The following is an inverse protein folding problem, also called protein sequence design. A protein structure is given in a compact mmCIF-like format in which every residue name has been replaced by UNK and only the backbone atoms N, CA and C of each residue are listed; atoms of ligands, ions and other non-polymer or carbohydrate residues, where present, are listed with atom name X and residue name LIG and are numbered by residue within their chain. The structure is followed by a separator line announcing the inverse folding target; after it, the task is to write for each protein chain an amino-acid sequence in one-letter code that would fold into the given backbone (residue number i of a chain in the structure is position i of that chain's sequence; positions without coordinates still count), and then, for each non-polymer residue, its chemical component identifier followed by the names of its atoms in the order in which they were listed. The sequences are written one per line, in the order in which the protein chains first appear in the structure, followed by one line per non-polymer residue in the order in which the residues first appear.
data_IF_037382764686
#
_entry.id   IF_037382764686
#
_cell.length_a   1.000
_cell.length_b   1.000
_cell.length_c   1.000
_cell.angle_alpha   90.00
_cell.angle_beta   90.00
_cell.angle_gamma   90.00
#
_symmetry.space_group_name_H-M   'P 1'
#
loop_
_entity.id
_entity.type
_entity.pdbx_description
1 polymer ?
#
# COMPACT_ATOMS: atom_id res chain seq x y z
N UNK A 1 -64.57 3.10 43.97
CA UNK A 1 -63.20 3.01 42.96
C UNK A 1 -62.92 1.40 42.88
N UNK A 2 -63.56 0.29 41.97
CA UNK A 2 -63.35 -1.27 42.51
C UNK A 2 -61.52 -1.33 41.81
N UNK A 3 -61.66 -2.75 42.02
CA UNK A 3 -60.47 -3.65 42.79
C UNK A 3 -60.02 -4.28 41.85
N UNK A 4 -58.91 -5.32 42.78
CA UNK A 4 -58.60 -6.44 42.64
C UNK A 4 -56.51 -6.97 42.01
N UNK A 5 -55.95 -7.27 42.67
CA UNK A 5 -55.55 -8.84 42.73
C UNK A 5 -55.15 -9.66 41.48
N UNK A 6 -53.73 -9.52 41.84
CA UNK A 6 -53.21 -11.27 41.36
C UNK A 6 -51.58 -11.49 41.17
N UNK A 7 -50.98 -12.99 42.13
CA UNK A 7 -49.44 -13.59 42.36
C UNK A 7 -49.19 -13.93 41.10
N UNK A 8 -47.49 -14.28 41.09
CA UNK A 8 -46.73 -15.53 40.71
C UNK A 8 -45.70 -14.55 40.23
N UNK A 9 -44.20 -15.41 39.71
CA UNK A 9 -44.21 -16.75 40.66
C UNK A 9 -42.22 -16.52 40.57
N UNK A 10 -41.76 -17.24 41.72
CA UNK A 10 -40.18 -17.34 41.56
C UNK A 10 -39.59 -18.27 40.12
N UNK A 11 -38.36 -18.15 39.99
CA UNK A 11 -37.55 -19.19 39.06
C UNK A 11 -36.16 -18.62 39.30
N UNK A 12 -35.53 -19.87 40.11
CA UNK A 12 -34.46 -19.94 40.24
C UNK A 12 -33.64 -20.28 38.52
N UNK A 13 -32.74 -20.16 38.54
CA UNK A 13 -31.78 -20.24 37.56
C UNK A 13 -30.44 -20.26 38.30
N UNK A 14 -29.93 -21.93 38.77
CA UNK A 14 -28.05 -22.08 39.01
C UNK A 14 -27.30 -21.90 37.42
N UNK A 15 -26.73 -21.07 37.51
CA UNK A 15 -25.30 -21.86 36.36
C UNK A 15 -24.27 -21.97 37.03
N UNK A 16 -23.78 -23.23 37.46
CA UNK A 16 -22.35 -23.46 37.85
C UNK A 16 -21.17 -22.81 36.86
N UNK A 17 -20.24 -22.62 37.50
CA UNK A 17 -19.09 -21.63 36.95
C UNK A 17 -18.22 -22.98 36.89
N UNK A 18 -18.51 -24.03 35.90
CA UNK A 18 -17.91 -25.42 35.50
C UNK A 18 -16.66 -24.61 33.99
N UNK A 19 -15.39 -25.17 34.01
CA UNK A 19 -14.25 -24.42 33.69
C UNK A 19 -14.53 -24.36 31.88
N UNK A 20 -13.96 -23.48 31.51
CA UNK A 20 -13.50 -23.53 30.07
C UNK A 20 -12.40 -23.25 29.90
N UNK A 21 -11.73 -24.36 29.48
CA UNK A 21 -10.40 -24.48 28.24
C UNK A 21 -10.39 -23.70 27.67
N UNK A 22 -9.20 -22.96 27.45
CA UNK A 22 -8.86 -21.51 26.49
C UNK A 22 -8.68 -22.04 25.52
N UNK A 23 -9.63 -22.45 24.44
CA UNK A 23 -8.86 -22.49 23.18
C UNK A 23 -8.32 -21.18 22.11
N UNK A 24 -7.20 -21.58 22.18
CA UNK A 24 -6.41 -20.31 21.32
C UNK A 24 -6.86 -20.89 19.65
N UNK A 25 -7.88 -20.03 19.11
CA UNK A 25 -7.48 -20.49 17.75
C UNK A 25 -6.55 -20.40 16.64
N UNK A 26 -6.35 -21.89 16.44
CA UNK A 26 -5.24 -22.04 15.16
C UNK A 26 -5.79 -21.27 14.07
N UNK A 27 -5.00 -20.28 13.93
CA UNK A 27 -5.50 -19.06 12.29
C UNK A 27 -5.77 -20.15 11.39
N UNK A 28 -6.70 -20.74 10.87
CA UNK A 28 -6.94 -21.78 9.40
C UNK A 28 -6.52 -21.11 8.39
N UNK A 29 -6.33 -21.65 7.51
CA UNK A 29 -5.62 -21.10 6.01
C UNK A 29 -7.10 -19.93 5.18
N UNK A 30 -6.54 -18.69 5.15
CA UNK A 30 -8.19 -18.47 4.09
C UNK A 30 -8.11 -18.96 3.30
N UNK A 31 -9.46 -18.63 3.19
CA UNK A 31 -10.40 -19.42 2.11
C UNK A 31 -10.37 -19.07 0.89
N UNK A 32 -10.13 -20.27 0.12
CA UNK A 32 -10.53 -20.13 -1.12
C UNK A 32 -10.03 -18.99 -2.40
N UNK A 33 -9.41 -19.85 -3.35
CA UNK A 33 -9.16 -19.31 -4.87
C UNK A 33 -8.84 -20.18 -5.44
N UNK A 34 -10.29 -21.47 -5.81
CA UNK A 34 -10.10 -22.77 -6.64
C UNK A 34 -9.91 -21.81 -8.25
N UNK A 35 -8.74 -21.91 -8.97
CA UNK A 35 -8.97 -21.77 -10.30
C UNK A 35 -9.17 -22.99 -10.78
N UNK A 36 -10.33 -22.34 -11.73
CA UNK A 36 -10.75 -23.63 -13.14
C UNK A 36 -9.92 -22.66 -13.93
N UNK A 37 -9.20 -23.36 -14.50
CA UNK A 37 -8.50 -23.31 -16.05
C UNK A 37 -8.96 -23.73 -17.25
N UNK A 38 -9.28 -22.69 -18.22
CA UNK A 38 -9.80 -22.74 -19.47
C UNK A 38 -9.60 -21.29 -20.78
N UNK A 39 -8.58 -21.36 -21.84
CA UNK A 39 -8.68 -20.39 -22.74
C UNK A 39 -7.43 -19.18 -22.66
N UNK A 40 -6.49 -19.58 -23.17
CA UNK A 40 -5.52 -18.36 -23.43
C UNK A 40 -5.66 -18.05 -24.95
N UNK A 41 -5.87 -17.04 -25.01
CA UNK A 41 -5.97 -16.10 -26.51
C UNK A 41 -4.93 -15.58 -26.23
N UNK A 42 -4.12 -15.70 -27.18
CA UNK A 42 -2.67 -15.20 -27.49
C UNK A 42 -2.86 -13.55 -27.89
N UNK A 43 -2.52 -12.68 -27.28
CA UNK A 43 -2.13 -11.18 -27.37
C UNK A 43 -0.91 -10.37 -27.57
N UNK A 44 -0.52 -9.39 -28.93
CA UNK A 44 0.32 -9.32 -28.75
C UNK A 44 1.48 -8.42 -27.99
N UNK A 45 2.40 -8.25 -27.82
CA UNK A 45 3.58 -7.57 -27.45
C UNK A 45 3.81 -6.31 -26.81
N UNK A 46 4.46 -6.23 -25.89
CA UNK A 46 4.03 -5.06 -25.10
C UNK A 46 4.56 -3.52 -25.82
N UNK A 47 3.98 -2.46 -26.30
CA UNK A 47 4.22 -1.30 -26.62
C UNK A 47 5.85 -0.74 -25.27
N UNK A 48 6.76 -0.16 -25.63
CA UNK A 48 7.62 0.13 -25.26
C UNK A 48 7.14 2.21 -24.88
N UNK A 49 7.01 1.63 -23.38
CA UNK A 49 7.15 3.40 -22.40
C UNK A 49 8.48 4.28 -22.57
N UNK A 50 8.47 5.76 -22.78
CA UNK A 50 9.41 6.61 -23.21
C UNK A 50 9.32 6.95 -21.56
N UNK A 51 10.72 6.53 -21.10
CA UNK A 51 11.06 7.76 -19.69
C UNK A 51 10.29 8.76 -19.45
N UNK A 52 9.64 9.34 -18.21
CA UNK A 52 9.84 11.22 -18.25
C UNK A 52 10.86 11.47 -18.16
N UNK A 53 10.38 12.92 -18.85
CA UNK A 53 11.54 13.59 -19.38
C UNK A 53 12.58 14.35 -18.15
N UNK A 54 13.89 14.31 -18.04
CA UNK A 54 14.54 14.61 -16.64
C UNK A 54 14.93 16.04 -16.98
N UNK A 55 14.34 16.90 -16.15
CA UNK A 55 14.62 18.08 -15.98
C UNK A 55 15.86 18.40 -15.39
N UNK A 56 16.85 18.75 -16.17
CA UNK A 56 18.11 19.89 -15.79
C UNK A 56 18.13 20.73 -15.64
N UNK A 57 18.51 20.96 -14.09
CA UNK A 57 18.24 22.74 -13.83
C UNK A 57 19.47 22.55 -13.50
N UNK A 58 20.07 23.69 -14.22
CA UNK A 58 21.52 24.36 -13.67
C UNK A 58 21.20 25.24 -13.21
N UNK A 59 22.21 25.09 -11.89
CA UNK A 59 22.03 26.25 -10.78
C UNK A 59 23.31 27.37 -11.11
N UNK A 60 23.17 28.89 -10.90
CA UNK A 60 24.25 29.79 -10.72
C UNK A 60 23.30 29.89 -8.96
N UNK A 61 24.58 30.00 -8.36
CA UNK A 61 24.85 30.24 -6.97
C UNK A 61 23.57 30.74 -5.96
N UNK A 62 23.50 29.49 -5.43
CA UNK A 62 22.41 29.57 -4.03
C UNK A 62 22.09 28.35 -4.00
N UNK A 63 22.39 27.24 -3.19
CA UNK A 63 22.22 25.86 -2.82
C UNK A 63 21.27 25.40 -2.90
N UNK A 64 21.05 25.23 -4.50
CA UNK A 64 19.12 24.63 -4.69
C UNK A 64 20.05 22.85 -4.60
N UNK A 65 19.41 22.06 -3.64
CA UNK A 65 19.11 20.81 -3.90
C UNK A 65 18.97 20.13 -5.35
N UNK A 66 19.75 19.57 -5.86
CA UNK A 66 19.33 18.83 -7.50
C UNK A 66 18.75 17.74 -7.25
N UNK A 67 17.50 17.56 -7.07
CA UNK A 67 16.17 16.72 -7.04
C UNK A 67 16.61 15.90 -8.23
N UNK A 68 17.46 15.06 -7.97
CA UNK A 68 17.67 13.56 -9.07
C UNK A 68 16.63 12.95 -9.60
N UNK A 69 15.94 13.09 -11.04
CA UNK A 69 14.72 12.25 -11.36
C UNK A 69 14.35 11.42 -11.04
N UNK A 70 13.35 10.27 -10.64
CA UNK A 70 14.02 9.06 -9.94
C UNK A 70 13.30 8.29 -11.25
N UNK A 71 13.96 6.89 -11.62
CA UNK A 71 13.38 5.94 -12.76
C UNK A 71 12.25 5.60 -12.60
N UNK A 72 11.27 6.26 -12.02
CA UNK A 72 9.71 5.57 -11.18
C UNK A 72 9.31 6.15 -10.05
N UNK A 73 8.14 6.25 -9.76
CA UNK A 73 7.61 6.64 -8.31
C UNK A 73 8.39 5.84 -7.29
N UNK A 74 8.76 6.54 -5.88
CA UNK A 74 9.03 5.94 -4.71
C UNK A 74 8.19 6.68 -3.94
N UNK A 75 7.52 5.85 -2.59
CA UNK A 75 6.19 6.34 -2.26
C UNK A 75 6.56 5.47 -0.77
N UNK A 76 6.28 6.28 0.43
CA UNK A 76 6.42 6.02 1.40
C UNK A 76 5.47 6.06 2.43
N UNK A 77 4.41 5.25 3.30
CA UNK A 77 3.76 5.99 4.25
C UNK A 77 4.42 6.42 5.68
N UNK A 78 3.94 7.87 5.92
CA UNK A 78 4.21 8.35 7.35
C UNK A 78 3.26 9.13 7.90
N UNK A 79 3.38 8.89 9.56
CA UNK A 79 2.52 9.47 10.76
C UNK A 79 2.22 9.27 11.86
N UNK A 80 2.13 9.69 12.43
CA UNK A 80 1.64 9.18 13.99
C UNK A 80 0.90 8.04 14.05
N UNK A 81 1.32 6.91 14.93
CA UNK A 81 0.90 5.51 15.45
C UNK A 81 1.66 4.32 15.12
N UNK A 82 3.02 4.48 15.14
CA UNK A 82 3.68 3.16 14.82
C UNK A 82 3.93 3.14 13.23
N UNK A 83 4.16 4.31 12.59
CA UNK A 83 4.54 4.56 11.05
C UNK A 83 6.11 5.40 11.35
N UNK A 84 6.83 5.28 10.10
CA UNK A 84 7.60 6.01 9.63
C UNK A 84 7.38 7.85 10.09
N UNK A 85 8.59 8.33 10.65
CA UNK A 85 7.94 9.97 11.01
C UNK A 85 8.63 10.07 9.49
N UNK A 86 7.76 11.51 9.21
CA UNK A 86 7.76 12.34 7.63
C UNK A 86 9.03 12.81 7.47
N UNK A 87 9.77 13.05 8.16
CA UNK A 87 11.24 13.54 8.40
C UNK A 87 11.84 12.90 7.77
N UNK A 88 11.83 11.47 7.71
CA UNK A 88 13.06 10.51 7.20
C UNK A 88 12.94 10.06 5.83
N UNK A 89 11.44 10.27 5.58
CA UNK A 89 11.35 10.15 3.80
C UNK A 89 12.35 10.77 3.21
N UNK A 90 13.22 10.16 1.93
CA UNK A 90 14.22 10.93 1.34
C UNK A 90 13.81 11.92 0.35
N UNK A 91 14.13 13.24 0.31
CA UNK A 91 14.02 14.13 -1.04
C UNK A 91 13.75 13.41 -1.97
N UNK A 92 12.76 13.81 -2.96
CA UNK A 92 12.03 13.21 -4.09
C UNK A 92 10.92 11.97 -4.34
N UNK A 93 11.13 11.50 -2.89
CA UNK A 93 9.78 10.32 -2.92
C UNK A 93 8.40 11.23 -2.18
N UNK A 94 7.45 10.35 -2.87
CA UNK A 94 6.12 10.84 -2.33
C UNK A 94 5.61 10.38 -1.31
N UNK A 95 5.33 11.18 0.16
CA UNK A 95 4.84 10.81 1.30
C UNK A 95 3.61 10.98 1.05
N UNK A 96 2.98 9.48 1.80
CA UNK A 96 1.74 9.33 2.11
C UNK A 96 1.54 9.84 3.26
N UNK A 97 1.02 10.58 3.99
CA UNK A 97 0.53 10.99 5.13
C UNK A 97 -0.95 10.75 6.24
N UNK A 98 -0.85 9.84 6.82
CA UNK A 98 -1.86 8.88 7.48
C UNK A 98 -1.64 7.61 8.11
N UNK A 99 -2.76 7.01 8.56
CA UNK A 99 -2.23 5.62 8.97
C UNK A 99 -3.42 4.94 8.33
N UNK A 100 -2.91 3.34 8.27
CA UNK A 100 -4.56 2.23 8.02
C UNK A 100 -4.76 2.38 9.04
N UNK A 101 -6.12 2.68 9.13
CA UNK A 101 -6.95 2.43 10.19
C UNK A 101 -6.93 4.26 11.03
N UNK A 102 -7.43 5.71 10.47
CA UNK A 102 -7.29 6.62 11.28
C UNK A 102 -8.49 6.75 11.70
N UNK A 103 -8.84 6.94 12.74
CA UNK A 103 -9.73 7.52 13.14
C UNK A 103 -9.98 8.84 12.47
N UNK A 104 -11.52 8.54 11.72
CA UNK A 104 -11.34 9.90 10.57
C UNK A 104 -12.00 11.46 11.44
N UNK A 105 -11.78 11.34 12.44
CA UNK A 105 -12.22 12.39 13.72
C UNK A 105 -10.34 12.61 14.11
N UNK A 106 -9.34 12.15 13.81
CA UNK A 106 -8.45 13.00 13.77
C UNK A 106 -7.76 13.59 12.31
N UNK A 107 -6.77 14.25 12.14
CA UNK A 107 -6.23 15.07 11.30
C UNK A 107 -4.59 14.42 11.12
N UNK A 108 -4.19 14.08 9.61
CA UNK A 108 -2.77 13.66 9.01
C UNK A 108 -2.38 14.58 9.98
N UNK A 109 -0.47 14.21 10.11
CA UNK A 109 0.87 15.17 10.06
C UNK A 109 0.82 15.58 9.00
N UNK A 110 1.60 17.05 9.42
CA UNK A 110 1.85 17.53 8.05
C UNK A 110 3.41 16.76 7.83
N UNK A 111 3.09 16.57 6.30
CA UNK A 111 4.52 15.71 5.33
C UNK A 111 5.65 16.85 5.39
N UNK A 112 6.62 16.74 4.37
CA UNK A 112 7.73 17.34 4.64
C UNK A 112 7.98 17.87 2.98
N UNK A 113 8.72 18.35 2.68
CA UNK A 113 8.66 18.83 0.84
C UNK A 113 7.66 19.94 0.83
N UNK A 114 7.46 19.64 -0.87
CA UNK A 114 6.41 20.07 -2.16
C UNK A 114 5.38 19.23 -1.15
N UNK A 115 3.97 19.94 -1.18
CA UNK A 115 2.74 19.70 -1.00
C UNK A 115 2.21 18.86 -2.63
N UNK A 116 2.76 19.03 -3.57
CA UNK A 116 2.90 18.55 -4.56
C UNK A 116 3.02 16.99 -4.96
N UNK A 117 3.64 16.96 -4.42
CA UNK A 117 4.28 14.91 -4.20
C UNK A 117 3.56 14.35 -3.07
N UNK A 118 2.78 15.19 -1.92
CA UNK A 118 2.44 14.66 -0.84
C UNK A 118 0.84 13.98 -0.95
N UNK A 119 0.16 13.02 -0.50
CA UNK A 119 -0.66 12.48 -0.47
C UNK A 119 -1.24 13.02 0.89
N UNK A 120 -2.37 13.21 1.05
CA UNK A 120 -3.70 12.95 2.23
C UNK A 120 -4.12 11.53 1.91
N UNK A 121 -3.99 11.03 3.29
CA UNK A 121 -4.32 9.45 3.11
C UNK A 121 -5.59 9.00 3.81
N UNK A 122 -6.62 8.26 3.33
CA UNK A 122 -7.86 8.09 4.35
C UNK A 122 -7.95 6.37 4.30
N UNK A 123 -7.64 5.37 5.60
CA UNK A 123 -7.94 4.17 5.74
C UNK A 123 -9.62 4.00 6.02
N UNK A 124 -9.85 2.69 5.88
CA UNK A 124 -11.24 2.41 6.37
C UNK A 124 -10.76 2.30 8.02
N UNK A 125 -11.66 2.67 8.65
CA UNK A 125 -11.97 2.56 10.03
C UNK A 125 -12.74 1.09 10.04
N UNK A 126 -12.00 -0.05 10.52
CA UNK A 126 -12.09 -1.30 10.57
C UNK A 126 -13.12 -2.00 11.74
N UNK A 127 -13.31 -0.83 12.71
CA UNK A 127 -14.47 -0.92 13.55
C UNK A 127 -15.59 -0.32 13.44
N UNK A 128 -15.40 0.87 12.54
CA UNK A 128 -17.15 1.08 11.86
C UNK A 128 -17.10 1.54 10.34
N UNK A 129 -16.92 0.18 9.87
CA UNK A 129 -17.45 0.40 8.45
C UNK A 129 -18.79 1.23 7.24
N UNK A 130 -19.51 1.61 8.65
CA UNK A 130 -20.21 3.10 8.13
C UNK A 130 -19.57 4.51 8.28
N UNK A 131 -18.37 4.56 8.72
CA UNK A 131 -17.97 5.60 9.35
C UNK A 131 -16.93 6.05 7.70
N UNK A 132 -17.65 6.77 6.46
CA UNK A 132 -16.91 7.14 5.25
C UNK A 132 -16.14 7.95 5.39
N UNK A 133 -15.08 8.33 4.96
CA UNK A 133 -14.44 10.16 5.03
C UNK A 133 -15.33 10.72 3.64
N UNK A 134 -15.59 11.99 4.46
CA UNK A 134 -15.99 12.60 2.98
C UNK A 134 -15.19 13.82 2.04
N UNK A 135 -15.49 14.05 0.89
CA UNK A 135 -14.52 14.86 0.14
C UNK A 135 -14.33 15.90 0.67
N UNK A 136 -15.34 16.60 1.78
CA UNK A 136 -15.02 18.08 2.69
C UNK A 136 -13.96 17.81 3.70
N UNK A 137 -13.92 16.68 4.16
CA UNK A 137 -13.05 16.28 5.10
C UNK A 137 -12.12 16.40 4.72
N UNK A 138 -11.42 15.47 4.00
CA UNK A 138 -10.10 15.21 3.00
C UNK A 138 -9.70 16.66 2.46
N UNK A 139 -10.38 17.40 1.72
CA UNK A 139 -10.22 18.91 1.43
C UNK A 139 -9.62 19.80 2.75
N UNK A 140 -10.37 19.95 4.43
CA UNK A 140 -9.76 20.53 5.02
C UNK A 140 -8.84 19.92 5.81
N UNK A 141 -8.27 18.50 5.07
CA UNK A 141 -7.07 18.19 5.83
C UNK A 141 -5.61 18.38 4.39
N UNK A 142 -5.45 18.78 3.49
CA UNK A 142 -5.15 18.73 2.91
C UNK A 142 -3.63 20.05 3.15
N UNK A 143 -4.34 21.36 3.32
CA UNK A 143 -3.66 22.57 3.69
C UNK A 143 -2.16 22.45 5.11
N UNK A 144 -3.44 21.06 5.95
CA UNK A 144 -2.76 20.96 7.53
C UNK A 144 -1.96 19.63 7.23
N UNK A 145 -2.15 18.97 6.26
CA UNK A 145 -0.94 17.98 6.05
C UNK A 145 0.15 17.81 5.08
N UNK A 146 0.11 19.18 4.68
CA UNK A 146 0.79 19.79 3.57
C UNK A 146 0.90 18.77 2.26
N UNK A 147 -0.35 18.51 1.81
CA UNK A 147 -0.70 18.23 0.69
C UNK A 147 -1.44 18.61 -0.41
N UNK A 148 -1.56 17.50 -1.42
CA UNK A 148 -2.17 18.52 -2.53
C UNK A 148 -2.55 17.17 -3.39
N UNK A 149 -2.70 15.83 -2.63
CA UNK A 149 -2.68 14.65 -3.48
C UNK A 149 -3.82 13.71 -2.23
N UNK A 150 -4.64 12.88 -2.99
CA UNK A 150 -5.32 12.33 -2.54
C UNK A 150 -4.74 10.53 -1.81
N UNK A 151 -4.89 10.39 -1.28
CA UNK A 151 -5.18 8.25 -0.85
C UNK A 151 -5.99 8.00 -0.19
N UNK A 152 -6.22 6.67 -0.70
CA UNK A 152 -6.85 6.08 0.17
C UNK A 152 -6.85 4.54 0.50
N UNK A 153 -6.86 3.98 1.94
CA UNK A 153 -6.40 2.51 1.68
C UNK A 153 -7.65 1.85 2.55
N UNK A 154 -8.25 1.28 1.47
CA UNK A 154 -9.55 0.93 1.38
C UNK A 154 -9.93 -1.00 0.60
N UNK A 155 -11.22 -0.72 1.40
CA UNK A 155 -11.52 -1.98 0.40
C UNK A 155 -12.93 -2.04 -0.27
N UNK A 156 -13.55 -0.36 0.21
CA UNK A 156 -14.94 0.08 0.02
C UNK A 156 -14.72 0.86 -1.50
N UNK A 157 -14.24 0.17 -2.73
CA UNK A 157 -13.82 0.84 -3.82
C UNK A 157 -15.09 2.32 -4.49
N UNK A 158 -15.89 1.78 -4.30
CA UNK A 158 -17.24 2.62 -5.06
C UNK A 158 -17.34 4.04 -4.58
N UNK A 159 -17.23 3.55 -2.92
CA UNK A 159 -18.08 4.87 -2.25
C UNK A 159 -16.32 5.88 -2.32
N UNK A 160 -14.89 5.14 -2.41
CA UNK A 160 -14.09 5.56 -2.60
C UNK A 160 -13.87 6.48 -4.06
N UNK A 161 -14.46 5.71 -5.05
CA UNK A 161 -14.08 6.63 -6.36
C UNK A 161 -15.36 7.87 -6.24
N UNK A 162 -16.32 7.84 -5.52
CA UNK A 162 -17.39 8.71 -5.67
C UNK A 162 -16.91 10.20 -4.82
N UNK A 163 -15.93 9.65 -3.70
CA UNK A 163 -15.31 10.70 -3.10
C UNK A 163 -14.38 11.66 -4.02
N UNK A 164 -13.79 10.15 -5.13
CA UNK A 164 -12.68 10.96 -6.03
C UNK A 164 -13.10 11.87 -6.74
N UNK A 165 -14.43 11.42 -7.59
CA UNK A 165 -15.25 12.55 -8.17
C UNK A 165 -15.90 13.11 -7.54
N UNK A 166 -15.94 13.59 -7.03
CA UNK A 166 -16.83 14.94 -5.33
C UNK A 166 -15.40 16.13 -5.76
N UNK A 167 -14.00 15.23 -5.35
CA UNK A 167 -13.15 16.30 -5.03
C UNK A 167 -12.48 16.76 -6.65
N UNK A 168 -12.55 15.84 -7.64
CA UNK A 168 -12.11 16.34 -9.53
C UNK A 168 -13.24 17.69 -10.00
N UNK A 169 -14.38 17.56 -9.20
CA UNK A 169 -15.14 18.98 -9.15
C UNK A 169 -14.38 20.34 -8.91
N UNK A 170 -13.89 20.25 -7.59
CA UNK A 170 -13.53 21.43 -7.32
C UNK A 170 -11.59 21.24 -7.51
N UNK A 171 -11.04 20.43 -8.01
CA UNK A 171 -9.73 20.30 -8.30
C UNK A 171 -9.25 19.53 -9.34
N UNK A 172 -9.31 19.59 -10.70
CA UNK A 172 -9.23 18.94 -11.49
C UNK A 172 -7.81 18.74 -11.64
N UNK A 173 -6.88 19.31 -10.60
CA UNK A 173 -5.27 18.58 -10.83
C UNK A 173 -5.04 17.58 -9.86
N UNK A 174 -5.64 17.82 -8.70
CA UNK A 174 -5.73 16.83 -7.59
C UNK A 174 -5.37 15.28 -8.18
N UNK A 175 -4.18 14.32 -7.85
CA UNK A 175 -3.74 13.19 -7.92
C UNK A 175 -4.79 12.35 -6.50
N UNK A 176 -5.01 11.06 -7.28
CA UNK A 176 -5.60 10.22 -6.43
C UNK A 176 -5.09 9.21 -6.73
N UNK A 177 -4.80 8.17 -5.32
CA UNK A 177 -4.44 6.75 -5.30
C UNK A 177 -4.96 6.13 -4.63
N UNK A 178 -5.55 4.47 -4.57
CA UNK A 178 -6.29 3.96 -4.33
C UNK A 178 -5.17 2.61 -3.82
N UNK A 179 -5.15 2.21 -2.55
CA UNK A 179 -4.24 1.15 -2.36
C UNK A 179 -5.49 0.04 -2.08
N UNK A 180 -4.90 -1.51 -2.38
CA UNK A 180 -5.97 -2.40 -2.55
C UNK A 180 -5.41 -3.56 -1.65
N UNK A 181 -5.51 -4.66 -0.96
CA UNK A 181 -5.20 -5.82 -1.15
C UNK A 181 -5.32 -6.74 -3.14
N UNK A 182 -3.76 -7.62 -2.89
CA UNK A 182 -3.76 -8.15 -3.86
C UNK A 182 -5.20 -9.59 -4.26
N UNK A 183 -6.06 -9.54 -5.56
CA UNK A 183 -6.74 -10.00 -5.60
C UNK A 183 -8.31 -9.45 -6.14
N UNK A 184 -8.11 -8.08 -6.24
CA UNK A 184 -8.51 -7.38 -7.14
C UNK A 184 -8.94 -6.54 -7.80
N UNK A 185 -7.78 -7.14 -9.05
CA UNK A 185 -7.79 -6.86 -10.18
C UNK A 185 -8.88 -6.48 -11.07
N UNK A 186 -10.01 -7.29 -10.80
CA UNK A 186 -11.46 -7.31 -11.43
C UNK A 186 -11.72 -5.53 -10.81
N UNK A 187 -12.13 -5.53 -9.66
CA UNK A 187 -12.85 -4.22 -9.62
C UNK A 187 -11.71 -3.40 -9.76
N UNK A 188 -10.27 -2.89 -9.75
CA UNK A 188 -10.02 -2.15 -10.08
C UNK A 188 -9.97 -1.57 -11.84
N UNK A 189 -9.98 -2.78 -12.18
CA UNK A 189 -10.18 -2.34 -14.23
C UNK A 189 -11.26 -1.84 -14.50
N UNK A 190 -12.11 -2.24 -13.35
CA UNK A 190 -13.75 -1.00 -13.75
C UNK A 190 -13.12 0.76 -13.44
N UNK A 191 -12.48 0.70 -12.69
CA UNK A 191 -12.35 2.13 -12.39
C UNK A 191 -10.83 2.69 -11.97
N UNK A 192 -10.36 2.24 -12.84
CA UNK A 192 -8.94 2.61 -12.98
C UNK A 192 -8.72 4.00 -13.87
N UNK A 193 -9.48 4.59 -13.87
CA UNK A 193 -9.84 5.77 -14.89
C UNK A 193 -9.97 7.05 -13.39
N UNK A 194 -10.79 6.74 -12.73
CA UNK A 194 -10.50 7.64 -11.41
C UNK A 194 -9.56 7.32 -10.82
N UNK A 195 -8.25 6.79 -10.57
CA UNK A 195 -7.26 6.81 -9.95
C UNK A 195 -5.99 7.07 -11.06
N UNK A 196 -5.46 8.04 -10.22
CA UNK A 196 -3.68 8.03 -11.02
C UNK A 196 -2.80 6.95 -10.60
N UNK A 197 -2.63 6.66 -9.56
CA UNK A 197 -2.40 5.41 -8.98
C UNK A 197 -2.64 4.16 -7.99
N UNK A 198 -2.61 2.83 -8.01
CA UNK A 198 -2.78 2.20 -7.44
C UNK A 198 -2.22 1.16 -6.80
N UNK A 199 -1.85 1.45 -5.85
CA UNK A 199 -0.98 0.53 -4.66
C UNK A 199 -1.59 -0.96 -4.18
N UNK A 200 -1.05 -1.92 -4.97
CA UNK A 200 -1.09 -3.15 -4.52
C UNK A 200 -0.43 -3.74 -3.03
N UNK A 201 -0.91 -4.16 -1.83
CA UNK A 201 -0.67 -4.47 -0.83
C UNK A 201 -0.50 -6.25 -0.87
N UNK A 202 0.45 -6.54 -0.59
CA UNK A 202 0.66 -7.90 -0.11
C UNK A 202 0.41 -8.55 0.93
N UNK A 203 0.92 -7.74 1.48
CA UNK A 203 1.33 -8.08 3.05
C UNK A 203 0.45 -7.37 4.61
N UNK A 204 -0.50 -7.40 4.12
CA UNK A 204 -1.95 -7.13 5.06
C UNK A 204 -2.08 -6.90 6.55
N UNK A 205 -0.84 -7.35 7.43
CA UNK A 205 -0.55 -7.31 8.42
C UNK A 205 1.09 -6.63 8.83
N UNK A 206 1.57 -5.71 8.16
CA UNK A 206 2.64 -5.31 8.07
C UNK A 206 2.65 -4.25 9.80
N UNK A 207 2.00 -4.36 10.10
CA UNK A 207 2.51 -3.69 11.50
C UNK A 207 2.93 -4.19 12.32
N UNK A 208 4.19 -4.05 12.97
CA UNK A 208 5.62 -5.01 13.25
C UNK A 208 5.44 -5.51 14.07
N UNK A 209 4.70 -5.12 15.28
CA UNK A 209 4.45 -6.29 16.57
C UNK A 209 3.62 -7.05 16.16
N UNK A 210 2.71 -7.73 15.16
CA UNK A 210 1.93 -8.89 14.85
C UNK A 210 2.67 -9.29 14.06
N UNK A 211 3.90 -9.10 13.69
CA UNK A 211 4.50 -10.04 12.24
C UNK A 211 5.49 -9.18 12.29
N UNK A 212 7.21 -9.64 12.47
CA UNK A 212 8.24 -9.55 12.14
C UNK A 212 9.16 -10.16 11.36
N UNK A 213 8.48 -10.83 10.58
CA UNK A 213 9.12 -11.62 9.15
C UNK A 213 7.73 -11.81 8.23
N UNK A 214 6.60 -10.29 7.81
CA UNK A 214 5.87 -10.05 6.38
C UNK A 214 6.38 -10.93 5.68
N UNK A 215 7.30 -10.56 4.99
CA UNK A 215 8.20 -10.39 3.65
C UNK A 215 8.40 -11.75 3.48
N UNK A 216 8.38 -12.82 4.49
CA UNK A 216 8.34 -14.12 4.44
C UNK A 216 7.52 -15.08 5.11
N UNK A 217 6.52 -14.89 5.99
CA UNK A 217 5.54 -15.90 6.93
C UNK A 217 4.19 -15.64 6.24
N UNK A 218 3.51 -14.88 5.32
CA UNK A 218 2.32 -14.52 4.94
C UNK A 218 1.45 -15.61 3.56
N UNK A 219 2.07 -16.25 3.04
CA UNK A 219 2.01 -16.99 1.60
C UNK A 219 2.12 -16.27 0.87
N UNK A 220 3.11 -14.92 0.78
CA UNK A 220 3.70 -14.45 -0.41
C UNK A 220 5.22 -14.53 -0.19
N UNK A 221 5.64 -15.20 -0.85
CA UNK A 221 6.68 -16.41 -0.79
C UNK A 221 7.50 -15.21 -1.73
N UNK A 222 9.42 -15.03 -1.78
CA UNK A 222 9.97 -14.21 -2.22
C UNK A 222 11.44 -15.34 -1.83
N UNK A 223 12.02 -16.76 -2.56
CA UNK A 223 12.94 -17.57 -2.60
C UNK A 223 14.04 -16.72 -2.78
N UNK A 224 15.11 -16.92 -1.82
CA UNK A 224 16.66 -16.15 -2.05
C UNK A 224 17.22 -16.47 -3.56
N UNK A 225 16.76 -17.94 -3.71
CA UNK A 225 17.96 -18.15 -4.36
C UNK A 225 17.02 -18.21 -6.58
N UNK A 226 15.78 -18.32 -6.23
CA UNK A 226 15.22 -17.66 -7.35
C UNK A 226 13.81 -16.81 -6.84
N UNK A 227 14.06 -15.45 -6.82
CA UNK A 227 13.09 -14.96 -6.19
C UNK A 227 11.89 -14.68 -6.95
N UNK A 228 11.94 -15.32 -8.26
CA UNK A 228 10.69 -15.25 -9.58
C UNK A 228 9.99 -16.21 -9.03
N UNK A 229 10.43 -17.37 -8.96
CA UNK A 229 9.36 -18.74 -7.97
C UNK A 229 8.59 -18.88 -7.45
N UNK A 230 8.34 -17.76 -6.44
CA UNK A 230 7.86 -16.79 -5.25
C UNK A 230 6.47 -17.05 -5.53
N UNK A 231 5.24 -16.75 -4.83
CA UNK A 231 3.67 -16.50 -5.30
C UNK A 231 3.74 -14.85 -5.27
N UNK A 232 4.79 -14.24 -4.92
CA UNK A 232 4.40 -12.80 -4.89
C UNK A 232 5.03 -12.32 -6.30
N UNK A 233 5.46 -12.62 -6.62
CA UNK A 233 6.41 -12.56 -8.11
C UNK A 233 4.84 -13.22 -9.47
N UNK A 234 4.49 -14.71 -8.46
CA UNK A 234 3.17 -14.96 -9.75
C UNK A 234 2.29 -13.76 -9.57
N UNK A 235 2.35 -13.32 -8.39
CA UNK A 235 1.01 -12.38 -8.50
C UNK A 235 1.06 -11.31 -9.25
N UNK A 236 2.26 -10.62 -9.49
CA UNK A 236 2.87 -9.66 -9.94
C UNK A 236 2.37 -9.84 -11.78
N UNK A 237 2.44 -10.90 -12.37
CA UNK A 237 2.46 -11.63 -13.14
C UNK A 237 1.15 -11.71 -13.56
N UNK A 238 0.21 -12.08 -12.66
CA UNK A 238 -1.25 -11.88 -12.19
C UNK A 238 -1.86 -10.64 -12.66
N UNK A 239 -1.36 -9.25 -12.27
CA UNK A 239 -1.63 -7.74 -12.10
C UNK A 239 -1.46 -7.27 -13.27
N UNK A 240 -0.07 -8.08 -14.26
CA UNK A 240 0.84 -7.87 -15.54
C UNK A 240 -0.34 -8.18 -16.56
N UNK A 241 -0.77 -9.02 -16.41
CA UNK A 241 -2.10 -9.95 -17.49
C UNK A 241 -3.83 -9.50 -16.99
N UNK A 242 -3.77 -8.57 -16.14
CA UNK A 242 -4.71 -7.99 -15.98
C UNK A 242 -4.83 -7.09 -16.79
N UNK A 243 -6.22 -6.48 -17.08
CA UNK A 243 -7.07 -5.02 -17.78
C UNK A 243 -6.55 -3.24 -17.10
N UNK A 244 -5.70 -4.16 -15.88
CA UNK A 244 -5.29 -2.49 -14.91
C UNK A 244 -4.11 -1.93 -15.67
N UNK A 245 -4.50 -0.79 -16.19
CA UNK A 245 -3.15 -0.52 -16.80
C UNK A 245 -1.79 -0.24 -16.04
N UNK A 246 -0.62 -1.06 -16.39
CA UNK A 246 0.35 -0.96 -15.26
C UNK A 246 1.25 0.07 -15.16
N UNK A 247 1.05 1.01 -15.64
CA UNK A 247 1.60 2.76 -15.81
C UNK A 247 1.26 3.31 -14.57
N UNK A 248 -0.12 2.84 -13.78
CA UNK A 248 -0.64 3.20 -12.26
C UNK A 248 -0.32 2.50 -11.06
N UNK A 249 0.30 1.03 -11.67
CA UNK A 249 0.21 0.32 -10.69
C UNK A 249 1.34 0.45 -9.77
N UNK A 250 1.23 0.84 -8.30
CA UNK A 250 2.68 0.37 -7.09
C UNK A 250 2.31 -0.45 -6.46
N UNK A 251 3.69 -1.24 -6.61
CA UNK A 251 4.01 -2.69 -5.91
C UNK A 251 4.10 -1.97 -3.91
N UNK A 252 3.05 -2.19 -3.49
CA UNK A 252 3.34 -2.36 -1.66
C UNK A 252 4.17 -3.42 -1.26
N UNK A 253 5.12 -3.10 -0.98
CA UNK A 253 6.04 -3.30 0.30
C UNK A 253 6.25 -3.32 1.97
N UNK A 254 6.17 -3.79 2.86
CA UNK A 254 6.99 -3.78 4.24
C UNK A 254 8.15 -4.05 4.53
N UNK A 255 8.95 -3.27 5.61
CA UNK A 255 10.47 -3.51 5.92
C UNK A 255 10.29 -4.80 6.71
N UNK A 256 9.38 -5.52 7.31
CA UNK A 256 9.32 -6.76 8.38
C UNK A 256 9.78 -7.81 7.81
N UNK A 257 11.08 -7.38 7.78
CA UNK A 257 11.82 -9.38 7.20
C UNK A 257 12.31 -8.78 5.90
N UNK A 258 12.60 -7.46 5.35
CA UNK A 258 12.84 -7.50 4.41
C UNK A 258 14.27 -7.35 4.40
N UNK A 259 14.51 -7.85 2.61
CA UNK A 259 15.89 -8.64 2.34
C UNK A 259 16.10 -7.86 1.34
N UNK A 260 17.52 -7.79 1.02
CA UNK A 260 18.22 -6.94 -0.51
C UNK A 260 17.24 -7.68 -1.52
N UNK A 261 17.53 -8.75 -1.46
CA UNK A 261 17.52 -9.50 -2.85
C UNK A 261 15.51 -9.23 -3.24
N UNK A 262 14.87 -9.07 -1.88
CA UNK A 262 13.09 -8.46 -2.06
C UNK A 262 13.26 -6.91 -3.03
N UNK A 263 14.01 -6.59 -2.56
CA UNK A 263 13.84 -4.86 -3.12
C UNK A 263 14.25 -5.21 -4.74
N UNK A 264 15.48 -5.64 -4.79
CA UNK A 264 15.78 -6.00 -6.43
C UNK A 264 15.12 -6.85 -6.99
N UNK A 265 13.95 -7.46 -6.61
CA UNK A 265 12.92 -8.38 -7.34
C UNK A 265 11.78 -7.24 -7.72
N UNK A 266 11.33 -6.46 -6.70
CA UNK A 266 10.30 -5.69 -6.95
C UNK A 266 10.81 -4.50 -8.19
N UNK A 267 11.97 -4.06 -7.98
CA UNK A 267 12.57 -2.92 -8.85
C UNK A 267 12.66 -3.78 -10.29
N UNK A 268 13.20 -5.01 -10.70
CA UNK A 268 12.79 -5.94 -11.52
C UNK A 268 11.44 -5.54 -12.34
N UNK A 269 10.37 -6.09 -11.84
CA UNK A 269 9.34 -6.46 -11.86
C UNK A 269 8.67 -5.12 -12.27
N UNK A 270 8.61 -3.79 -11.74
CA UNK A 270 8.88 -2.43 -12.33
C UNK A 270 9.31 -2.34 -13.51
N UNK A 271 10.65 -2.40 -13.76
CA UNK A 271 11.07 -2.42 -15.14
C UNK A 271 10.47 -3.27 -16.30
N UNK A 272 10.26 -4.34 -15.57
CA UNK A 272 9.73 -5.99 -16.64
C UNK A 272 8.58 -5.20 -16.51
N UNK A 273 7.22 -5.48 -16.24
CA UNK A 273 5.97 -5.19 -16.57
C UNK A 273 5.65 -3.28 -16.08
N UNK A 274 6.49 -2.59 -16.67
CA UNK A 274 6.31 -1.21 -16.60
C UNK A 274 5.51 -0.30 -15.70
N UNK A 275 5.18 -1.11 -14.22
CA UNK A 275 4.58 -0.60 -13.28
C UNK A 275 4.95 0.88 -13.21
N UNK A 276 4.14 2.01 -12.41
CA UNK A 276 4.26 2.85 -11.93
C UNK A 276 5.08 2.95 -11.22
N UNK A 277 5.46 2.16 -9.51
CA UNK A 277 6.94 2.22 -9.24
C UNK A 277 6.39 1.21 -7.61
N UNK A 278 7.48 1.82 -6.75
CA UNK A 278 7.14 1.20 -5.09
C UNK A 278 6.78 1.54 -3.94
N UNK A 279 6.07 1.52 -3.19
CA UNK A 279 5.30 1.90 -2.02
C UNK A 279 5.30 1.59 -0.58
N UNK A 280 6.60 1.64 -0.12
CA UNK A 280 7.22 1.43 1.21
C UNK A 280 6.29 1.51 2.33
N UNK A 281 5.88 0.79 3.16
CA UNK A 281 5.41 0.76 4.66
C UNK A 281 6.45 0.49 5.96
N UNK A 282 6.47 1.85 6.91
CA UNK A 282 7.27 1.21 7.68
C UNK A 282 8.93 1.60 7.89
N UNK A 283 9.16 2.49 6.94
CA UNK A 283 10.71 2.86 6.39
C UNK A 283 11.74 3.11 7.45
N UNK A 284 10.68 3.54 8.71
CA UNK A 284 11.80 3.69 10.40
C UNK A 284 12.58 1.95 9.83
N UNK A 285 11.38 1.48 10.32
CA UNK A 285 12.44 0.10 10.17
C UNK A 285 13.01 -0.96 9.06
N UNK A 286 13.40 -0.32 8.26
CA UNK A 286 14.01 -0.89 7.03
C UNK A 286 15.68 -1.77 7.69
N UNK A 287 15.97 -2.45 7.44
CA UNK A 287 17.01 -2.98 7.71
C UNK A 287 18.32 -2.17 7.30
N UNK A 288 19.14 -1.93 8.31
CA UNK A 288 20.27 -1.15 8.29
C UNK A 288 21.10 -1.90 7.19
N UNK A 289 21.30 -3.19 6.58
CA UNK A 289 21.66 -3.61 5.44
C UNK A 289 21.37 -3.21 4.10
N UNK A 290 19.81 -2.72 3.82
CA UNK A 290 19.51 -2.18 2.63
C UNK A 290 19.69 -0.57 2.66
N UNK A 291 20.52 0.23 2.00
CA UNK A 291 20.35 1.41 2.75
C UNK A 291 19.41 2.15 1.21
N UNK A 292 18.53 3.43 1.63
CA UNK A 292 17.68 3.99 0.67
C UNK A 292 17.92 3.89 -0.48
N UNK A 293 19.36 4.49 -1.04
CA UNK A 293 19.91 4.89 -2.31
C UNK A 293 19.64 3.70 -3.25
N UNK A 294 19.27 2.52 -2.49
CA UNK A 294 19.39 1.13 -3.08
C UNK A 294 17.94 1.16 -3.97
N UNK A 295 16.97 1.95 -3.58
CA UNK A 295 15.60 1.90 -3.81
C UNK A 295 15.79 2.89 -5.22
N UNK A 296 16.80 4.21 -5.07
CA UNK A 296 16.95 5.17 -6.31
C UNK A 296 16.89 5.29 -7.88
N UNK A 297 17.55 3.63 -7.53
CA UNK A 297 18.22 3.10 -9.40
C UNK A 297 17.76 1.75 -9.53
N UNK A 298 17.49 1.61 -10.50
CA UNK A 298 17.43 0.18 -10.95
C UNK A 298 18.81 -0.47 -11.06
N UNK A 299 20.00 0.21 -11.33
CA UNK A 299 20.91 -0.31 -11.55
C UNK A 299 21.67 -0.69 -10.04
N UNK A 300 21.53 0.18 -8.62
CA UNK A 300 22.15 -0.02 -7.81
C UNK A 300 21.45 -1.05 -7.13
N UNK A 301 22.50 -2.37 -6.61
CA UNK A 301 21.84 -3.90 -6.14
C UNK A 301 21.69 -3.29 -4.72
N UNK A 302 20.48 -4.06 -4.09
CA UNK A 302 20.16 -4.13 -2.62
C UNK A 302 20.47 -5.54 -1.68
N UNK A 303 21.14 -6.03 -2.69
CA UNK A 303 21.64 -8.11 -1.84
C UNK A 303 22.72 -7.57 -1.35
N UNK A 304 23.49 -6.60 -1.25
CA UNK A 304 24.69 -6.33 -0.45
C UNK A 304 25.59 -7.84 -0.43
N UNK A 305 25.77 -8.60 -1.07
CA UNK A 305 26.89 -9.26 -1.31
C UNK A 305 27.88 -8.97 -2.07
N UNK A 306 28.90 -8.86 -1.88
CA UNK A 306 30.48 -8.72 -3.12
C UNK A 306 29.67 -9.88 -4.73
N UNK A 307 29.60 -8.75 -6.01
CA UNK A 307 28.83 -9.55 -6.70
C UNK A 307 29.30 -10.99 -6.69
N UNK A 308 28.25 -12.08 -6.77
CA UNK A 308 28.79 -13.35 -7.40
C UNK A 308 29.51 -13.59 -8.43
N UNK A 309 30.49 -12.84 -8.45
CA UNK A 309 31.31 -13.11 -9.89
C UNK A 309 31.29 -14.76 -10.63
N UNK A 310 30.22 -15.33 -11.42
CA UNK A 310 30.07 -16.37 -11.99
C UNK A 310 28.54 -16.50 -12.47
N UNK A 311 27.92 -16.68 -13.32
CA UNK A 311 28.53 -16.53 -14.54
C UNK A 311 27.49 -15.96 -15.74
N UNK A 312 28.35 -15.46 -16.50
CA UNK A 312 27.53 -14.88 -17.99
C UNK A 312 26.65 -16.42 -18.74
N UNK A 313 25.44 -16.00 -18.91
CA UNK A 313 24.44 -16.92 -19.75
C UNK A 313 23.56 -15.71 -20.82
#
# INVERSE_FOLDING_TARGET
MGPRVIYLASLLLHIAVEGAEVNVPVAGPAPGCAVDSEDVGLLQGPQRFKAPESVSLTSNLGGSEVVRALPYVLQAFCGPEKVTSCNIIPAGWQQITGAFDYDINKQPPAATGDPKNNFVNAGEDYNNKNNVITAGTMELWLPAANAANFAFTSEIFKEVEGIANEIRKTDDTAKFQITCLNGTQKDMASMQDSFDYIGIEFYANSIPEICDRCMTQQGWTIPVDDPKSGTTYKAFQTWDASSVDNSKIVLGMTTSGLEGYMVDMYKAAVKQFGFAGILVWHLDHMPLSIPLACFESYDVSCSGGPPKIGAAD
#
